data_IF_717280817931
#
_entry.id   IF_717280817931
#
_cell.length_a   1.000
_cell.length_b   1.000
_cell.length_c   1.000
_cell.angle_alpha   90.00
_cell.angle_beta   90.00
_cell.angle_gamma   90.00
#
_symmetry.space_group_name_H-M   'P 1'
#
loop_
_entity.id
_entity.type
_entity.pdbx_description
1 polymer ?
#
# COMPACT_ATOMS: atom_id res chain seq x y z
N UNK A 1 10.74 -9.77 -28.38
CA UNK A 1 10.10 -8.84 -27.71
C UNK A 1 10.80 -9.42 -26.90
N UNK A 2 10.98 -8.92 -25.05
CA UNK A 2 10.15 -9.66 -24.03
C UNK A 2 8.61 -9.51 -23.70
N UNK A 3 8.39 -10.73 -23.20
CA UNK A 3 6.72 -10.67 -22.73
C UNK A 3 6.48 -9.46 -22.03
N UNK A 4 5.65 -8.87 -22.50
CA UNK A 4 4.73 -8.17 -21.18
C UNK A 4 4.67 -8.74 -19.76
N UNK A 5 5.25 -8.34 -18.84
CA UNK A 5 5.37 -8.68 -17.34
C UNK A 5 4.17 -8.19 -16.91
N UNK A 6 3.31 -8.63 -15.47
CA UNK A 6 3.02 -7.97 -14.38
C UNK A 6 3.19 -8.39 -12.81
N UNK A 7 3.63 -6.95 -12.14
CA UNK A 7 4.00 -7.05 -11.38
C UNK A 7 3.51 -6.13 -10.21
N UNK A 8 3.23 -6.65 -8.84
CA UNK A 8 2.45 -6.38 -8.10
C UNK A 8 3.17 -6.11 -6.54
N UNK A 9 3.22 -5.21 -6.06
CA UNK A 9 3.52 -4.71 -4.16
C UNK A 9 2.34 -4.61 -3.65
N UNK A 10 1.85 -5.58 -2.89
CA UNK A 10 0.42 -5.54 -1.93
C UNK A 10 0.86 -5.46 -0.53
N UNK A 11 0.15 -4.15 0.19
CA UNK A 11 1.32 -4.33 1.93
C UNK A 11 -0.28 -3.55 2.41
N UNK A 12 -0.14 -4.49 3.52
CA UNK A 12 -1.40 -4.41 4.56
C UNK A 12 -0.92 -4.04 5.97
N UNK A 13 -1.68 -2.58 6.41
CA UNK A 13 -0.96 -2.46 7.80
C UNK A 13 -2.33 -2.75 8.90
N UNK A 14 -2.22 -3.54 9.20
CA UNK A 14 -3.10 -3.42 11.02
C UNK A 14 -2.59 -3.01 12.39
N UNK A 15 -1.28 -2.40 12.25
CA UNK A 15 -0.70 -1.77 13.33
C UNK A 15 -0.96 -2.60 15.02
N UNK A 16 -0.86 -3.84 14.98
CA UNK A 16 -1.36 -4.81 16.30
C UNK A 16 -0.65 -3.44 17.35
N UNK A 17 -1.07 -4.08 18.64
CA UNK A 17 -0.80 -3.28 19.97
C UNK A 17 -0.26 -2.20 19.91
N UNK A 18 -0.88 -1.15 19.08
CA UNK A 18 -0.72 0.37 19.11
C UNK A 18 -2.37 0.92 19.36
N UNK A 19 -2.86 1.94 19.56
CA UNK A 19 -3.72 2.46 19.32
C UNK A 19 -4.66 2.85 18.34
N UNK A 20 -3.73 2.42 17.36
CA UNK A 20 -4.00 2.76 15.48
C UNK A 20 -4.44 1.67 15.01
N UNK A 21 -4.85 0.61 15.61
CA UNK A 21 -4.91 -1.04 15.33
C UNK A 21 -6.48 -1.04 14.24
N UNK A 22 -6.24 -1.34 13.30
CA UNK A 22 -7.10 -2.03 12.61
C UNK A 22 -6.97 -3.15 12.16
N UNK A 23 -8.14 -3.94 11.60
CA UNK A 23 -7.67 -5.64 12.02
C UNK A 23 -8.43 -5.87 9.98
N UNK A 24 -8.33 -5.38 8.79
CA UNK A 24 -9.10 -5.85 7.89
C UNK A 24 -7.90 -6.14 6.99
N UNK A 25 -6.39 -4.91 6.81
CA UNK A 25 -6.28 -4.57 6.15
C UNK A 25 -5.34 -5.97 5.56
N UNK A 26 -4.63 -6.80 6.11
CA UNK A 26 -4.15 -8.20 6.50
C UNK A 26 -5.15 -9.26 5.20
N UNK A 27 -6.14 -8.88 5.15
CA UNK A 27 -7.47 -9.52 4.77
C UNK A 27 -7.64 -9.04 3.61
N UNK A 28 -7.59 -7.99 3.21
CA UNK A 28 -7.37 -7.10 1.89
C UNK A 28 -6.35 -7.46 1.14
N UNK A 29 -5.30 -7.61 1.50
CA UNK A 29 -4.16 -8.25 0.83
C UNK A 29 -4.34 -9.82 0.27
N UNK A 30 -4.63 -10.21 1.05
CA UNK A 30 -5.13 -11.99 0.41
C UNK A 30 -5.87 -12.06 -0.34
N UNK A 31 -7.13 -10.97 -0.25
CA UNK A 31 -8.19 -10.93 -1.53
C UNK A 31 -7.72 -10.13 -2.48
N UNK A 32 -6.79 -9.16 -2.61
CA UNK A 32 -6.33 -8.90 -3.32
C UNK A 32 -5.57 -9.48 -4.75
N UNK A 33 -4.53 -10.59 -3.68
CA UNK A 33 -3.87 -11.31 -4.05
C UNK A 33 -4.35 -12.55 -4.73
N UNK A 34 -5.50 -13.26 -4.52
CA UNK A 34 -6.50 -13.94 -5.36
C UNK A 34 -7.29 -13.40 -6.40
N UNK A 35 -7.79 -12.57 -6.33
CA UNK A 35 -7.76 -11.97 -7.71
C UNK A 35 -6.87 -11.24 -8.81
N UNK A 36 -5.92 -10.76 -8.46
CA UNK A 36 -4.94 -10.58 -9.93
C UNK A 36 -4.02 -11.41 -9.99
N UNK A 37 -4.21 -12.76 -9.61
CA UNK A 37 -3.23 -14.09 -9.96
C UNK A 37 -4.21 -15.08 -10.51
N UNK A 38 -5.41 -14.84 -10.32
CA UNK A 38 -6.56 -15.81 -10.82
C UNK A 38 -7.51 -14.76 -11.77
N UNK A 39 -7.41 -13.58 -11.58
CA UNK A 39 -8.14 -12.91 -12.97
C UNK A 39 -7.72 -12.26 -14.05
N UNK A 40 -6.02 -12.00 -13.51
CA UNK A 40 -5.52 -10.77 -14.17
C UNK A 40 -4.24 -11.79 -14.68
N UNK A 41 -3.78 -12.82 -14.24
CA UNK A 41 -2.73 -13.23 -14.59
C UNK A 41 -1.63 -12.97 -14.10
N UNK A 42 -1.78 -12.55 -12.89
CA UNK A 42 0.28 -12.46 -12.11
C UNK A 42 0.83 -13.29 -11.75
N UNK A 43 2.08 -13.63 -12.00
CA UNK A 43 2.87 -14.22 -11.92
C UNK A 43 3.17 -14.39 -10.42
N UNK A 44 2.63 -15.31 -8.64
CA UNK A 44 3.03 -15.25 -7.76
C UNK A 44 4.74 -15.16 -7.29
N UNK A 45 5.39 -15.12 -8.17
CA UNK A 45 6.72 -14.55 -8.20
C UNK A 45 7.29 -13.46 -8.31
N UNK A 46 6.23 -12.43 -9.18
CA UNK A 46 6.15 -11.05 -9.20
C UNK A 46 5.67 -10.60 -8.39
N UNK A 47 4.86 -11.00 -7.41
CA UNK A 47 3.92 -10.73 -6.43
C UNK A 47 5.19 -10.25 -5.06
N UNK A 48 5.21 -8.86 -4.36
CA UNK A 48 5.81 -8.85 -3.38
C UNK A 48 4.45 -8.41 -1.88
N UNK A 49 4.75 -8.93 -0.94
CA UNK A 49 4.15 -8.60 0.20
C UNK A 49 4.64 -8.06 1.39
N UNK A 50 4.06 -7.14 1.92
CA UNK A 50 4.57 -6.31 3.56
C UNK A 50 3.18 -6.49 4.19
N UNK A 51 3.19 -7.40 5.20
CA UNK A 51 2.06 -7.17 6.38
C UNK A 51 2.98 -7.02 7.96
N UNK A 52 2.00 -6.31 8.71
CA UNK A 52 2.10 -6.22 9.90
C UNK A 52 1.83 -7.78 11.16
N UNK A 53 1.62 -8.64 10.26
CA UNK A 53 1.17 -10.39 11.18
C UNK A 53 2.12 -10.43 12.21
N UNK A 54 1.82 -11.04 13.16
CA UNK A 54 2.50 -11.24 14.20
C UNK A 54 3.56 -12.29 13.73
N UNK A 55 4.87 -11.95 14.03
CA UNK A 55 6.05 -13.37 13.36
C UNK A 55 6.39 -12.99 12.09
N UNK A 56 5.78 -11.76 11.23
CA UNK A 56 6.49 -11.32 9.73
C UNK A 56 8.22 -10.98 10.52
N UNK A 57 8.88 -11.50 9.38
CA UNK A 57 10.58 -11.25 9.32
C UNK A 57 10.61 -9.62 8.93
N UNK A 58 11.70 -9.10 9.54
CA UNK A 58 12.06 -7.22 9.40
C UNK A 58 11.95 -7.40 8.02
N UNK A 59 12.19 -7.92 7.11
CA UNK A 59 12.29 -7.92 5.50
C UNK A 59 10.90 -7.21 5.08
N UNK A 60 9.71 -8.39 5.37
CA UNK A 60 8.16 -8.58 5.11
C UNK A 60 7.69 -7.31 6.38
N UNK A 61 7.70 -6.88 6.92
CA UNK A 61 7.57 -5.69 7.24
C UNK A 61 7.01 -4.46 6.82
N UNK A 62 5.64 -3.90 6.65
CA UNK A 62 5.44 -2.83 6.00
C UNK A 62 6.45 -1.31 6.55
N UNK A 63 7.27 -1.78 6.41
CA UNK A 63 7.94 -0.21 6.78
C UNK A 63 7.99 0.75 5.64
N UNK A 64 8.55 2.22 5.91
CA UNK A 64 8.48 2.89 4.45
C UNK A 64 10.25 2.15 4.06
N UNK A 65 10.91 2.36 4.58
CA UNK A 65 12.26 1.13 3.68
C UNK A 65 11.90 0.26 2.52
N UNK A 66 10.91 -0.73 3.60
CA UNK A 66 10.57 -1.84 2.76
C UNK A 66 9.68 -2.08 1.69
N UNK A 67 8.77 -0.62 1.81
CA UNK A 67 7.76 -0.43 0.62
C UNK A 67 8.29 0.11 -0.05
N UNK A 68 9.13 1.35 -0.04
CA UNK A 68 9.85 2.19 -0.91
C UNK A 68 11.00 1.43 -1.47
N UNK A 69 11.47 0.58 -1.08
CA UNK A 69 12.52 -0.19 -1.95
C UNK A 69 12.22 -0.84 -2.88
N UNK A 70 10.71 -2.07 -2.55
CA UNK A 70 10.02 -2.74 -3.35
C UNK A 70 9.35 -2.08 -4.34
N UNK A 71 8.87 -0.53 -4.32
CA UNK A 71 8.41 0.12 -5.31
C UNK A 71 8.84 0.24 -6.18
N UNK A 72 10.54 1.06 -5.95
CA UNK A 72 11.39 1.47 -7.09
C UNK A 72 12.02 0.47 -7.60
N UNK A 73 12.56 -0.67 -6.64
CA UNK A 73 12.82 -1.38 -7.94
C UNK A 73 11.67 -2.20 -8.96
N UNK A 74 9.86 -2.39 -8.50
CA UNK A 74 9.45 -2.36 -9.49
C UNK A 74 9.27 -1.27 -10.29
N UNK A 75 9.57 -0.73 -10.21
CA UNK A 75 9.79 0.83 -11.30
C UNK A 75 11.03 0.62 -12.03
N UNK A 76 12.20 0.68 -11.90
CA UNK A 76 13.29 0.47 -12.53
C UNK A 76 13.26 -0.64 -12.89
N UNK A 77 12.61 -2.01 -13.05
CA UNK A 77 12.67 -3.10 -13.68
C UNK A 77 11.83 -2.91 -14.89
N UNK A 78 11.02 -2.39 -15.16
CA UNK A 78 9.83 -2.33 -15.57
C UNK A 78 9.82 -1.63 -17.01
N UNK A 79 9.04 -2.74 -17.99
CA UNK A 79 9.97 -1.88 -19.61
C UNK A 79 8.58 -1.87 -20.33
N UNK A 80 8.46 -1.14 -21.64
CA UNK A 80 6.97 -1.01 -22.27
C UNK A 80 6.06 -2.42 -22.34
N UNK A 81 4.83 -1.82 -22.02
CA UNK A 81 4.09 -3.06 -21.74
C UNK A 81 3.85 -3.72 -20.93
N UNK A 82 4.74 -3.75 -19.91
CA UNK A 82 4.41 -4.33 -18.17
C UNK A 82 3.32 -3.73 -17.54
N UNK A 83 2.47 -4.21 -16.62
CA UNK A 83 1.47 -4.05 -16.19
C UNK A 83 2.33 -3.71 -14.60
N UNK A 84 2.18 -2.46 -13.75
CA UNK A 84 2.88 -2.30 -12.66
C UNK A 84 1.69 -2.22 -11.40
N UNK A 85 1.39 -2.79 -10.15
CA UNK A 85 0.19 -2.83 -9.10
C UNK A 85 0.58 -2.74 -8.16
N UNK A 86 0.22 -1.22 -7.28
CA UNK A 86 0.43 -1.33 -6.11
C UNK A 86 -0.82 -1.22 -5.46
N UNK A 87 -1.12 -2.13 -4.23
CA UNK A 87 -2.29 -2.59 -3.42
C UNK A 87 -1.98 -1.81 -2.21
N UNK A 88 -2.44 -1.08 -1.49
CA UNK A 88 -2.22 -0.26 0.62
C UNK A 88 -3.54 -0.49 1.07
N UNK A 89 -3.74 -1.12 2.07
CA UNK A 89 -4.55 -1.30 3.06
C UNK A 89 -4.39 -0.70 4.02
N UNK A 90 -4.37 0.20 4.72
CA UNK A 90 -4.03 0.71 6.14
C UNK A 90 -4.24 2.42 6.82
N UNK A 91 -3.91 2.98 7.25
CA UNK A 91 -4.05 4.08 7.85
C UNK A 91 -3.24 5.20 6.75
N UNK A 92 -4.37 6.22 6.38
CA UNK A 92 -3.88 7.73 5.88
C UNK A 92 -3.94 8.77 6.76
N UNK A 93 -3.34 9.98 6.16
CA UNK A 93 -3.09 11.12 7.05
C UNK A 93 -2.99 12.16 6.36
N UNK A 94 -3.41 13.64 6.54
CA UNK A 94 -3.23 14.81 6.03
C UNK A 94 -2.12 15.72 6.78
N UNK A 95 -1.26 16.14 5.97
CA UNK A 95 -0.07 17.14 6.32
C UNK A 95 -0.93 18.35 5.96
N UNK A 96 -0.89 19.30 6.55
CA UNK A 96 -1.41 20.46 6.50
C UNK A 96 0.02 21.71 6.59
N UNK A 97 0.59 21.75 5.37
CA UNK A 97 1.74 22.99 5.34
C UNK A 97 0.88 24.28 5.16
N UNK A 98 0.98 24.98 6.34
CA UNK A 98 1.12 26.54 6.51
C UNK A 98 2.55 26.91 6.39
N UNK A 99 3.06 27.52 5.38
CA UNK A 99 3.81 28.13 5.09
C UNK A 99 3.26 29.68 4.95
N UNK A 100 4.65 30.44 5.64
CA UNK A 100 4.18 32.12 5.92
C UNK A 100 3.84 32.41 4.00
N UNK A 101 2.65 32.60 4.08
CA UNK A 101 2.43 33.42 2.35
C UNK A 101 2.31 32.40 1.44
N UNK A 102 2.24 31.24 1.45
CA UNK A 102 1.53 30.29 0.77
C UNK A 102 0.14 29.73 1.12
N UNK A 103 -0.50 29.61 -0.49
CA UNK A 103 -2.00 29.36 -0.27
C UNK A 103 -2.23 27.40 0.48
N UNK A 104 -2.73 27.72 1.76
CA UNK A 104 -2.81 26.04 2.35
C UNK A 104 -2.98 25.16 1.26
N UNK A 105 -2.09 23.92 1.53
CA UNK A 105 -2.54 22.47 0.55
C UNK A 105 -1.99 22.02 1.96
N UNK A 106 -2.76 20.52 1.49
CA UNK A 106 -3.09 19.34 2.61
C UNK A 106 -2.04 18.47 1.17
N UNK A 107 -1.13 18.59 1.87
CA UNK A 107 -0.26 17.02 1.74
C UNK A 107 -0.82 15.38 1.91
N UNK A 108 -0.90 14.75 1.20
CA UNK A 108 -1.23 13.34 1.99
C UNK A 108 -0.41 12.25 1.81
N UNK A 109 -0.75 11.28 2.70
CA UNK A 109 0.32 10.19 2.92
C UNK A 109 -0.23 9.19 3.32
N UNK A 110 0.14 8.20 3.19
CA UNK A 110 -0.16 7.05 4.00
C UNK A 110 1.29 6.79 5.12
N UNK A 111 0.86 5.64 5.65
CA UNK A 111 1.13 5.20 7.11
C UNK A 111 1.78 3.84 7.05
N UNK A 112 2.88 3.53 6.91
CA UNK A 112 3.70 2.31 7.50
C UNK A 112 3.52 1.94 8.66
N UNK A 113 3.91 0.72 8.81
CA UNK A 113 3.72 0.20 10.32
C UNK A 113 4.50 1.07 11.53
N UNK A 114 5.58 1.39 10.63
CA UNK A 114 6.90 1.98 11.56
C UNK A 114 6.49 3.89 11.69
N UNK A 115 5.66 3.98 11.43
CA UNK A 115 4.78 5.99 11.48
C UNK A 115 5.50 6.46 10.52
N UNK A 116 6.37 5.89 9.54
CA UNK A 116 6.90 6.73 8.82
C UNK A 116 6.88 7.04 7.46
N UNK A 117 5.86 8.51 7.46
CA UNK A 117 5.23 8.48 6.43
C UNK A 117 5.89 8.29 4.94
N UNK A 118 4.89 7.44 4.10
CA UNK A 118 5.13 7.92 2.22
C UNK A 118 3.81 8.97 1.94
N UNK A 119 4.11 9.77 1.42
CA UNK A 119 3.81 11.19 0.79
C UNK A 119 3.26 11.29 -0.15
N UNK A 120 2.57 11.71 -1.14
CA UNK A 120 2.18 12.24 -2.20
C UNK A 120 2.88 12.53 -3.45
N UNK A 121 4.36 13.25 -2.75
CA UNK A 121 5.56 14.14 -3.14
C UNK A 121 6.35 12.34 -3.65
N UNK A 122 6.54 11.51 -2.53
CA UNK A 122 7.30 10.34 -2.56
C UNK A 122 6.95 9.38 -3.76
N UNK A 123 5.30 9.33 -3.91
CA UNK A 123 4.66 8.50 -5.09
C UNK A 123 5.19 8.68 -6.30
N UNK A 124 5.03 10.88 -6.43
CA UNK A 124 5.28 11.66 -7.46
C UNK A 124 6.75 11.14 -8.25
N UNK A 125 7.48 11.35 -7.54
CA UNK A 125 9.56 11.26 -7.83
C UNK A 125 9.43 9.35 -8.31
N UNK A 126 8.34 8.43 -7.77
CA UNK A 126 8.66 7.20 -8.10
C UNK A 126 7.99 6.58 -9.59
N UNK A 127 6.37 8.11 -9.80
CA UNK A 127 5.73 7.75 -11.35
C UNK A 127 6.87 8.33 -12.31
N UNK A 128 7.36 9.56 -11.76
CA UNK A 128 7.94 10.26 -13.34
C UNK A 128 9.46 9.32 -13.09
N UNK A 129 9.84 8.55 -12.80
CA UNK A 129 11.09 7.25 -13.06
C UNK A 129 10.19 6.07 -14.34
N UNK A 130 8.60 6.61 -14.49
CA UNK A 130 8.38 4.87 -15.18
C UNK A 130 8.80 5.28 -16.72
N UNK A 131 9.12 4.16 -16.91
CA UNK A 131 9.50 4.19 -18.39
C UNK A 131 8.25 4.21 -19.48
N UNK A 132 8.26 5.04 -20.90
CA UNK A 132 6.78 5.26 -21.25
C UNK A 132 6.22 3.91 -22.01
N UNK A 133 5.43 3.62 -21.94
CA UNK A 133 4.15 2.61 -22.34
C UNK A 133 4.18 1.69 -21.18
N UNK A 134 4.72 1.80 -19.64
CA UNK A 134 4.39 1.01 -18.52
C UNK A 134 3.17 1.50 -18.32
N UNK A 135 2.39 0.54 -17.55
CA UNK A 135 0.59 0.98 -16.58
C UNK A 135 1.57 1.06 -15.26
N UNK A 136 1.34 1.80 -14.67
CA UNK A 136 0.94 1.52 -13.22
C UNK A 136 0.05 2.06 -12.73
N UNK A 137 -0.81 1.11 -12.09
CA UNK A 137 -2.39 1.07 -10.92
C UNK A 137 -2.01 1.53 -9.52
N UNK A 138 -2.13 2.42 -8.85
CA UNK A 138 -2.23 2.39 -7.18
C UNK A 138 -3.97 2.33 -6.74
N UNK A 139 -3.77 1.18 -5.93
CA UNK A 139 -5.80 0.76 -5.35
C UNK A 139 -5.09 1.51 -4.24
N UNK A 140 -5.57 2.13 -3.42
CA UNK A 140 -5.34 2.78 -1.91
C UNK A 140 -6.36 2.69 -0.85
N UNK A 141 -6.55 1.70 -0.23
CA UNK A 141 -7.57 1.51 0.54
C UNK A 141 -7.20 2.39 2.34
N UNK A 142 -7.37 3.80 1.86
CA UNK A 142 -7.22 4.68 3.42
C UNK A 142 -7.52 5.84 3.06
N UNK A 143 -7.80 6.41 4.03
CA UNK A 143 -8.51 7.42 4.09
C UNK A 143 -7.15 9.30 3.79
N UNK A 144 -7.81 9.94 3.35
CA UNK A 144 -6.77 10.78 2.42
C UNK A 144 -5.42 10.85 1.32
N UNK A 145 -6.28 10.06 0.35
CA UNK A 145 -5.03 9.26 -0.59
C UNK A 145 -5.54 10.18 -2.24
N UNK A 146 -6.67 10.62 -2.04
CA UNK A 146 -7.13 11.36 -2.97
C UNK A 146 -6.04 12.41 -3.66
N UNK A 147 -5.50 12.81 -3.04
CA UNK A 147 -4.18 13.27 -3.58
C UNK A 147 -2.74 12.91 -4.31
N UNK A 148 -2.96 11.49 -3.52
CA UNK A 148 -1.57 10.88 -4.10
C UNK A 148 -1.00 10.66 -5.10
N UNK A 149 -1.53 11.64 -6.13
CA UNK A 149 -1.27 11.40 -7.88
C UNK A 149 -1.80 13.12 -7.94
N UNK A 150 -0.57 14.19 -7.79
CA UNK A 150 -1.02 15.33 -8.21
C UNK A 150 -1.23 16.00 -9.84
N UNK A 151 -2.79 16.18 -9.94
CA UNK A 151 -2.78 17.20 -11.20
C UNK A 151 -3.48 15.97 -12.16
N UNK A 152 -4.04 14.85 -11.83
CA UNK A 152 -4.83 13.82 -12.94
C UNK A 152 -6.48 14.36 -12.80
N UNK A 153 -7.03 14.77 -13.54
CA UNK A 153 -8.92 15.24 -13.35
C UNK A 153 -9.35 13.96 -12.76
N UNK A 154 -9.83 14.47 -11.59
CA UNK A 154 -10.82 13.82 -10.89
C UNK A 154 -12.00 13.45 -11.80
N UNK A 155 -11.94 12.13 -12.48
CA UNK A 155 -12.99 11.61 -13.61
C UNK A 155 -14.15 11.44 -13.10
N UNK A 156 -13.95 10.50 -11.98
CA UNK A 156 -15.33 10.67 -10.99
C UNK A 156 -15.66 11.02 -9.31
N UNK A 157 -15.80 12.16 -9.11
CA UNK A 157 -15.89 13.09 -7.87
C UNK A 157 -17.48 13.31 -7.18
N UNK A 158 -17.56 13.34 -6.18
CA UNK A 158 -18.30 13.41 -5.36
C UNK A 158 -20.05 13.83 -6.07
N UNK A 159 -20.94 13.16 -5.68
CA UNK A 159 -22.75 13.57 -6.15
C UNK A 159 -23.20 13.36 -4.53
N UNK A 160 -23.37 14.80 -4.14
CA UNK A 160 -24.55 14.53 -2.74
C UNK A 160 -25.67 13.75 -2.99
N UNK A 161 -25.92 12.87 -2.11
CA UNK A 161 -26.87 12.20 -2.36
C UNK A 161 -27.52 12.14 -1.00
N UNK A 162 -28.57 12.79 -0.68
CA UNK A 162 -29.41 12.58 0.67
C UNK A 162 -29.78 11.60 1.03
N UNK A 163 -29.58 10.40 1.76
CA UNK A 163 -30.27 9.59 2.15
C UNK A 163 -30.03 9.49 3.72
N UNK A 164 -31.07 9.06 4.62
CA UNK A 164 -31.12 8.83 5.92
C UNK A 164 -29.62 7.50 6.38
N UNK A 165 -28.72 7.58 6.69
CA UNK A 165 -27.92 6.86 7.31
C UNK A 165 -28.69 5.62 8.14
N UNK A 166 -28.24 4.25 8.16
CA UNK A 166 -28.97 3.20 9.74
C UNK A 166 -27.01 3.06 10.03
N UNK A 167 -27.27 2.85 11.44
CA UNK A 167 -26.07 2.62 12.08
C UNK A 167 -25.20 1.86 11.71
N UNK A 168 -24.30 1.44 10.79
CA UNK A 168 -23.08 0.64 10.63
C UNK A 168 -21.99 1.31 11.37
N UNK A 169 -21.71 0.51 12.28
CA UNK A 169 -20.68 0.60 12.96
C UNK A 169 -18.86 -0.06 12.33
N UNK A 170 -18.24 1.12 11.97
CA UNK A 170 -17.00 1.09 11.17
C UNK A 170 -15.93 1.80 11.91
N UNK A 171 -14.69 1.21 12.13
CA UNK A 171 -13.23 2.27 12.40
C UNK A 171 -12.74 2.85 11.26
N UNK A 172 -12.91 4.16 11.00
CA UNK A 172 -12.18 5.00 10.53
C UNK A 172 -10.70 4.91 9.89
N UNK A 173 -10.45 4.48 8.77
CA UNK A 173 -9.02 4.54 8.92
C UNK A 173 -8.32 5.87 8.61
N UNK A 174 -8.64 6.74 8.53
CA UNK A 174 -7.85 8.37 8.96
C UNK A 174 -7.59 8.09 10.34
N UNK A 175 -6.30 9.01 10.26
CA UNK A 175 -5.55 9.22 12.00
C UNK A 175 -5.17 10.86 11.19
N UNK A 176 -5.86 11.62 12.49
CA UNK A 176 -4.82 13.04 12.47
C UNK A 176 -3.66 12.91 12.86
N UNK A 177 -2.62 13.73 12.49
CA UNK A 177 -0.88 13.85 12.09
C UNK A 177 -0.71 13.78 13.64
N UNK A 178 -1.52 14.05 14.69
CA UNK A 178 -1.48 14.35 16.30
C UNK A 178 -1.37 12.99 16.62
N UNK A 179 -1.93 12.55 16.29
CA UNK A 179 -2.00 10.72 17.04
C UNK A 179 -1.06 10.23 16.29
N UNK A 180 -0.38 10.42 15.46
CA UNK A 180 0.95 9.38 14.96
C UNK A 180 1.92 10.14 15.89
N UNK A 181 1.43 11.37 16.29
CA UNK A 181 3.11 12.01 17.14
C UNK A 181 2.88 11.60 17.98
N UNK A 182 1.99 11.45 18.79
CA UNK A 182 1.59 10.27 20.25
C UNK A 182 2.41 8.80 20.23
N UNK A 183 2.17 8.53 19.31
CA UNK A 183 2.54 7.20 19.39
C UNK A 183 3.68 6.71 19.26
N UNK A 184 4.64 7.95 18.32
CA UNK A 184 5.82 7.73 18.06
C UNK A 184 6.64 8.36 19.13
N UNK A 185 5.88 9.20 20.38
CA UNK A 185 6.15 9.72 21.68
C UNK A 185 6.80 9.03 22.52
N UNK A 186 5.25 7.91 22.85
CA UNK A 186 5.07 6.90 23.46
C UNK A 186 6.12 6.02 23.33
N UNK A 187 6.40 5.58 21.90
CA UNK A 187 7.74 4.24 21.66
C UNK A 187 8.64 5.13 21.91
N UNK A 188 8.98 6.53 21.56
CA UNK A 188 10.69 7.32 22.14
C UNK A 188 10.73 7.97 23.47
N UNK A 189 9.77 7.37 24.43
CA UNK A 189 9.58 8.01 25.44
C UNK A 189 10.02 6.67 26.62
N UNK A 190 9.78 5.41 25.82
CA UNK A 190 10.75 4.23 26.36
C UNK A 190 12.70 3.88 26.03
N UNK A 191 13.02 4.81 25.04
CA UNK A 191 14.24 4.99 24.74
C UNK A 191 14.77 6.42 25.45
N UNK A 192 15.83 6.10 25.86
CA UNK A 192 16.97 7.80 26.35
C UNK A 192 17.18 8.54 25.47
N UNK A 193 16.60 8.97 24.78
CA UNK A 193 16.81 10.17 23.35
C UNK A 193 16.06 11.03 23.37
N UNK A 194 15.26 11.29 25.07
CA UNK A 194 14.27 11.94 25.14
C UNK A 194 14.84 13.74 25.73
N UNK A 195 16.01 14.10 25.22
CA UNK A 195 16.60 15.13 24.52
C UNK A 195 16.23 16.07 23.16
N UNK A 196 15.79 15.64 22.00
CA UNK A 196 15.76 16.16 20.84
C UNK A 196 14.91 16.11 20.54
N UNK A 197 13.92 15.09 20.70
CA UNK A 197 12.30 14.91 20.52
C UNK A 197 11.22 15.81 21.57
N UNK A 198 11.84 15.96 22.45
CA UNK A 198 11.19 17.11 23.77
C UNK A 198 11.56 18.05 22.88
N UNK A 199 12.36 18.69 22.44
CA UNK A 199 13.54 19.99 22.15
C UNK A 199 12.12 20.18 20.78
N UNK A 200 11.88 19.01 19.38
CA UNK A 200 10.88 19.55 18.58
C UNK A 200 9.57 19.81 18.83
N UNK A 201 8.34 19.29 19.83
CA UNK A 201 7.78 19.54 20.17
C UNK A 201 7.80 20.63 21.73
N UNK A 202 8.82 21.12 22.18
CA UNK A 202 8.78 22.10 22.77
C UNK A 202 8.68 23.45 22.17
N UNK A 203 9.38 23.09 20.56
CA UNK A 203 10.07 24.19 19.71
C UNK A 203 8.79 24.53 18.84
N UNK A 204 7.79 24.00 18.38
CA UNK A 204 6.09 24.00 18.08
C UNK A 204 5.70 25.17 19.21
N UNK A 205 6.09 24.85 20.73
CA UNK A 205 4.76 25.64 20.95
C UNK A 205 5.57 27.32 21.47
N UNK A 206 6.70 27.07 21.65
CA UNK A 206 7.70 28.40 21.90
C UNK A 206 8.23 29.16 20.68
N UNK A 207 8.55 28.68 19.60
CA UNK A 207 8.95 29.49 18.38
C UNK A 207 8.74 30.20 17.18
N UNK A 208 7.18 29.50 17.28
CA UNK A 208 6.52 29.75 16.01
C UNK A 208 6.23 29.13 14.79
N UNK A 209 7.04 28.30 15.13
CA UNK A 209 7.59 26.63 14.19
C UNK A 209 5.74 26.01 13.63
N UNK A 210 5.90 25.91 12.49
CA UNK A 210 4.34 25.04 11.91
C UNK A 210 4.56 23.41 12.49
N UNK A 211 3.22 22.70 12.22
CA UNK A 211 3.03 21.50 12.70
C UNK A 211 3.93 20.72 11.50
N UNK A 212 4.04 21.39 10.18
CA UNK A 212 5.15 20.25 9.46
C UNK A 212 6.14 20.03 10.10
N UNK A 213 7.32 21.97 10.18
CA UNK A 213 8.28 21.47 10.46
C UNK A 213 9.05 20.55 11.75
N UNK A 214 7.73 20.61 13.01
CA UNK A 214 7.71 19.48 14.32
C UNK A 214 7.50 18.10 13.57
N UNK A 215 6.83 18.07 13.00
CA UNK A 215 7.01 16.19 11.89
C UNK A 215 8.31 16.66 11.47
N UNK A 216 8.63 16.88 10.28
CA UNK A 216 9.58 16.51 9.74
C UNK A 216 11.21 16.72 10.64
N UNK A 217 11.47 17.74 11.81
CA UNK A 217 12.48 17.45 12.76
C UNK A 217 11.69 15.95 13.68
N UNK A 218 10.64 15.68 14.08
CA UNK A 218 10.61 14.44 14.80
C UNK A 218 11.19 13.39 13.81
N UNK A 219 10.44 13.32 12.62
CA UNK A 219 10.45 12.12 11.87
C UNK A 219 12.29 12.19 11.22
N UNK A 220 13.13 12.92 11.13
CA UNK A 220 14.13 12.93 10.62
C UNK A 220 15.33 12.96 12.28
N UNK A 221 14.63 12.87 12.79
CA UNK A 221 15.20 13.12 14.43
C UNK A 221 15.49 11.35 14.59
N UNK A 222 14.67 9.91 14.28
CA UNK A 222 14.66 8.89 14.38
C UNK A 222 15.13 7.95 13.20
N UNK A 223 14.72 8.25 12.00
CA UNK A 223 14.85 7.98 10.81
C UNK A 223 15.80 8.35 10.02
N UNK A 224 16.65 9.47 10.57
CA UNK A 224 17.60 10.22 9.66
C UNK A 224 17.20 10.48 8.38
N UNK A 225 17.66 10.46 7.33
CA UNK A 225 17.42 10.61 5.80
C UNK A 225 16.65 9.76 5.05
N UNK A 226 15.94 8.63 5.94
CA UNK A 226 15.57 7.28 5.48
C UNK A 226 13.72 7.99 5.49
N UNK A 227 13.43 9.12 5.45
CA UNK A 227 12.42 9.70 5.20
C UNK A 227 11.37 10.44 4.04
N UNK A 228 10.47 10.89 4.07
CA UNK A 228 9.71 11.39 2.68
C UNK A 228 10.75 12.43 2.20
N UNK A 229 10.95 12.61 0.92
CA UNK A 229 11.36 13.82 0.85
C UNK A 229 11.11 15.29 0.64
N UNK A 230 9.45 15.36 1.12
CA UNK A 230 8.95 16.25 1.90
C UNK A 230 9.30 16.80 3.26
N UNK A 231 10.28 16.03 4.05
CA UNK A 231 10.77 16.28 5.23
C UNK A 231 12.51 16.44 5.11
N UNK A 232 12.95 16.11 4.10
CA UNK A 232 14.19 16.42 3.84
C UNK A 232 14.83 17.93 3.24
N UNK A 233 13.79 19.44 2.99
CA UNK A 233 13.71 19.84 2.40
C UNK A 233 13.71 21.32 2.95
N UNK A 234 14.92 22.32 2.87
CA UNK A 234 15.26 23.61 3.14
C UNK A 234 14.14 24.65 2.26
N UNK A 235 13.39 25.65 2.81
CA UNK A 235 12.66 26.55 2.16
C UNK A 235 12.35 26.87 0.45
N UNK A 236 14.16 27.08 0.18
CA UNK A 236 14.54 27.46 -1.18
C UNK A 236 14.66 27.03 -2.30
N UNK A 237 14.55 25.58 -2.43
CA UNK A 237 14.81 24.46 -3.41
C UNK A 237 13.55 24.20 -4.10
N UNK A 238 12.51 24.21 -3.89
CA UNK A 238 11.34 24.29 -4.81
C UNK A 238 11.54 24.20 -6.33
N UNK A 239 12.71 23.81 -6.52
CA UNK A 239 13.02 24.51 -7.97
C UNK A 239 12.53 23.50 -9.50
N UNK A 240 11.06 23.99 -9.56
CA UNK A 240 10.42 23.80 -11.23
C UNK A 240 10.55 22.38 -11.44
N UNK A 241 10.02 21.36 -10.44
CA UNK A 241 9.74 20.08 -10.28
C UNK A 241 8.42 19.94 -11.53
N UNK A 242 8.97 18.95 -12.35
CA UNK A 242 8.20 18.42 -13.35
C UNK A 242 6.54 18.47 -12.74
N UNK A 243 5.65 18.80 -13.57
CA UNK A 243 4.07 18.20 -13.53
C UNK A 243 4.16 16.84 -13.83
N UNK A 244 3.71 15.57 -13.55
CA UNK A 244 3.24 14.50 -14.10
C UNK A 244 2.87 14.51 -15.03
N UNK A 245 3.28 13.68 -16.29
CA UNK A 245 2.90 13.94 -17.94
C UNK A 245 1.35 13.44 -17.80
N UNK A 246 -0.06 13.91 -18.08
CA UNK A 246 -1.18 12.98 -17.78
C UNK A 246 -1.34 11.49 -17.83
N UNK A 247 0.06 10.79 -18.43
CA UNK A 247 -0.40 9.68 -19.00
C UNK A 247 0.35 8.76 -17.71
N UNK A 248 1.11 9.31 -16.69
CA UNK A 248 2.50 8.75 -16.00
C UNK A 248 1.62 7.76 -15.14
N UNK A 249 0.47 8.14 -14.12
CA UNK A 249 -0.15 6.87 -13.65
C UNK A 249 -1.79 7.13 -13.16
N UNK A 250 -2.21 6.43 -12.64
CA UNK A 250 -3.51 5.37 -12.52
C UNK A 250 -3.71 5.12 -11.25
N UNK A 251 -4.24 6.25 -10.08
CA UNK A 251 -5.08 5.93 -8.94
C UNK A 251 -6.51 5.92 -8.63
N UNK A 252 -6.67 4.51 -7.52
CA UNK A 252 -7.92 4.72 -7.12
C UNK A 252 -8.27 4.58 -5.62
N UNK A 253 -8.49 5.77 -5.19
CA UNK A 253 -8.62 6.03 -3.85
C UNK A 253 -10.13 5.12 -2.89
N UNK A 254 -9.83 4.98 -2.36
CA UNK A 254 -11.42 4.20 -1.42
C UNK A 254 -12.13 5.36 -1.01
N UNK A 255 -11.80 6.90 -0.77
CA UNK A 255 -12.34 7.79 -0.21
C UNK A 255 -12.21 9.05 -1.05
N UNK A 256 -13.10 10.01 -0.93
CA UNK A 256 -13.08 11.37 -1.08
C UNK A 256 -11.85 12.33 -0.25
N UNK A 257 -11.10 13.09 -0.08
CA UNK A 257 -10.22 13.45 0.79
C UNK A 257 -10.96 14.43 1.75
N UNK A 258 -12.37 14.16 1.59
CA UNK A 258 -13.41 14.77 3.05
C UNK A 258 -14.11 13.88 3.31
N UNK A 259 -13.64 12.11 3.37
CA UNK A 259 -14.88 11.43 3.53
C UNK A 259 -13.58 10.37 4.41
N UNK A 260 -13.88 9.33 5.39
CA UNK A 260 -13.58 8.66 5.78
C UNK A 260 -13.55 7.18 4.84
N UNK A 261 -12.43 6.20 4.68
CA UNK A 261 -12.46 4.73 4.29
C UNK A 261 -12.78 4.08 5.62
N UNK A 262 -13.71 2.59 5.20
CA UNK A 262 -13.92 2.24 6.59
C UNK A 262 -12.96 0.86 6.65
N UNK A 263 -12.77 0.54 7.84
CA UNK A 263 -12.68 -0.97 8.00
C UNK A 263 -13.66 -1.64 9.15
N UNK A 264 -14.25 -2.58 8.54
CA UNK A 264 -15.41 -3.27 8.79
C UNK A 264 -15.24 -4.77 9.71
N UNK A 265 -16.02 -4.81 10.37
CA UNK A 265 -15.88 -5.90 10.90
C UNK A 265 -16.72 -6.98 10.71
N UNK A 266 -15.69 -7.91 10.70
CA UNK A 266 -16.24 -9.47 9.89
C UNK A 266 -18.12 -10.36 10.44
N UNK A 267 -18.60 -10.31 9.11
CA UNK A 267 -20.09 -11.20 9.01
C UNK A 267 -20.00 -12.34 8.83
N UNK A 268 -21.16 -12.59 8.75
CA UNK A 268 -21.47 -14.00 7.97
C UNK A 268 -21.14 -13.94 6.26
N UNK A 269 -21.17 -13.30 5.68
CA UNK A 269 -20.81 -12.64 4.21
C UNK A 269 -18.94 -13.08 4.10
N UNK A 270 -18.42 -12.57 4.98
CA UNK A 270 -16.43 -12.56 4.87
C UNK A 270 -16.25 -13.57 6.06
N UNK A 271 -16.91 -14.73 6.05
CA UNK A 271 -16.79 -15.74 7.51
C UNK A 271 -16.10 -15.01 8.49
N UNK A 272 -16.82 -14.33 9.28
CA UNK A 272 -16.53 -13.65 10.44
C UNK A 272 -14.73 -12.83 9.95
N UNK A 273 -14.08 -12.37 8.82
CA UNK A 273 -13.03 -11.64 8.49
C UNK A 273 -13.37 -10.46 8.74
N UNK A 274 -12.68 -9.40 9.09
CA UNK A 274 -12.87 -7.59 9.04
C UNK A 274 -12.26 -7.95 7.72
N UNK A 275 -12.64 -6.69 6.97
CA UNK A 275 -12.03 -6.28 5.53
C UNK A 275 -12.25 -4.84 5.66
N UNK A 276 -11.27 -4.15 4.49
CA UNK A 276 -11.71 -2.68 4.02
C UNK A 276 -12.61 -2.64 3.05
N UNK A 277 -13.74 -1.53 3.22
CA UNK A 277 -14.95 -1.36 2.66
C UNK A 277 -14.85 -1.05 0.76
N UNK A 278 -13.36 -0.65 0.11
CA UNK A 278 -13.41 -0.22 -0.59
C UNK A 278 -12.95 -1.31 -1.41
N UNK A 279 -11.75 -2.15 -0.70
CA UNK A 279 -10.59 -3.52 -1.10
C UNK A 279 -11.77 -4.30 -1.51
N UNK A 280 -12.77 -4.77 -0.59
CA UNK A 280 -13.78 -5.60 -0.35
C UNK A 280 -14.95 -5.67 -1.98
N UNK A 281 -15.45 -4.43 -2.17
CA UNK A 281 -16.04 -3.97 -3.14
C UNK A 281 -16.14 -4.18 -3.99
N UNK A 282 -14.36 -3.74 -4.66
CA UNK A 282 -13.76 -3.96 -5.92
C UNK A 282 -12.96 -5.06 -6.02
N UNK A 283 -12.91 -6.28 -5.23
CA UNK A 283 -12.79 -8.12 -5.59
C UNK A 283 -14.58 -8.61 -6.00
N UNK A 284 -15.54 -7.59 -5.22
CA UNK A 284 -16.84 -8.18 -5.62
C UNK A 284 -17.37 -7.86 -7.14
N UNK A 285 -17.07 -6.87 -7.57
CA UNK A 285 -17.38 -6.28 -8.47
C UNK A 285 -16.40 -7.05 -9.50
N UNK A 286 -15.27 -6.87 -9.77
CA UNK A 286 -14.77 -7.70 -10.59
C UNK A 286 -14.45 -9.52 -10.96
N UNK A 287 -15.47 -10.06 -9.57
CA UNK A 287 -15.52 -11.18 -9.69
C UNK A 287 -16.62 -11.67 -10.57
N UNK A 288 -17.90 -10.22 -10.66
CA UNK A 288 -19.58 -10.57 -11.27
C UNK A 288 -19.37 -9.85 -12.33
N UNK A 289 -18.21 -9.04 -12.81
CA UNK A 289 -18.05 -8.43 -14.19
C UNK A 289 -16.91 -8.23 -14.45
N UNK A 290 -16.82 -8.56 -16.12
CA UNK A 290 -15.47 -8.55 -16.73
C UNK A 290 -15.39 -7.96 -17.70
N UNK A 291 -13.69 -7.19 -18.05
CA UNK A 291 -13.65 -6.21 -18.74
C UNK A 291 -14.07 -4.89 -19.03
N UNK A 292 -14.11 -4.58 -17.23
CA UNK A 292 -14.81 -3.31 -17.23
C UNK A 292 -13.38 -2.14 -17.41
N UNK A 293 -13.80 -1.03 -17.98
CA UNK A 293 -12.72 0.18 -17.59
C UNK A 293 -12.32 0.56 -15.91
N UNK A 294 -11.57 1.11 -16.24
CA UNK A 294 -11.12 1.64 -14.65
C UNK A 294 -11.95 2.93 -14.08
N UNK A 295 -12.78 3.61 -15.45
CA UNK A 295 -14.01 4.57 -14.79
C UNK A 295 -15.22 3.93 -14.35
N UNK A 296 -15.73 2.30 -15.23
CA UNK A 296 -16.95 1.70 -15.05
C UNK A 296 -16.63 1.14 -13.98
N UNK A 297 -15.50 0.38 -13.79
CA UNK A 297 -14.83 -0.08 -12.11
C UNK A 297 -15.42 0.89 -10.61
N UNK A 298 -14.49 1.90 -10.97
CA UNK A 298 -15.05 3.46 -10.23
C UNK A 298 -16.76 3.23 -10.03
N UNK A 299 -17.55 3.08 -10.80
CA UNK A 299 -18.73 3.54 -10.97
C UNK A 299 -19.57 2.18 -10.00
N UNK A 300 -19.09 1.25 -10.63
CA UNK A 300 -19.85 -0.25 -10.30
C UNK A 300 -19.54 -0.57 -8.34
N UNK A 301 -18.38 -0.22 -7.91
CA UNK A 301 -17.88 -0.22 -7.14
C UNK A 301 -18.84 1.18 -5.87
N UNK A 302 -18.88 2.35 -6.32
CA UNK A 302 -19.59 3.24 -5.97
C UNK A 302 -20.73 2.82 -5.29
N UNK A 303 -21.72 2.18 -6.59
CA UNK A 303 -23.45 1.55 -6.56
C UNK A 303 -23.24 -0.02 -5.74
N UNK A 304 -22.26 -0.58 -5.64
CA UNK A 304 -21.98 -2.01 -4.77
C UNK A 304 -21.93 -1.25 -3.09
N UNK A 305 -20.99 -0.08 -2.54
CA UNK A 305 -21.26 0.16 -1.19
C UNK A 305 -22.33 1.11 -1.19
N UNK A 306 -23.23 1.35 -1.72
CA UNK A 306 -24.48 2.49 -1.81
C UNK A 306 -25.62 1.26 -1.37
N UNK A 307 -25.43 0.45 -1.66
CA UNK A 307 -26.72 -0.63 -2.28
C UNK A 307 -26.05 -1.36 -0.73
N UNK A 308 -24.67 -1.66 -0.02
CA UNK A 308 -24.38 -1.98 1.28
C UNK A 308 -25.39 -1.20 2.53
N UNK A 309 -25.26 0.28 2.26
CA UNK A 309 -25.57 1.53 2.86
C UNK A 309 -23.89 1.97 3.79
N UNK A 310 -23.27 2.12 2.22
CA UNK A 310 -21.99 2.39 2.76
C UNK A 310 -21.88 3.21 2.33
N UNK A 311 -21.84 4.81 3.24
CA UNK A 311 -21.21 6.28 2.82
C UNK A 311 -19.74 6.37 2.73
N UNK A 312 -19.38 5.61 1.23
CA UNK A 312 -17.92 6.21 1.12
C UNK A 312 -17.91 5.97 -0.65
N UNK A 313 -17.42 7.00 -0.95
CA UNK A 313 -17.52 7.28 -2.34
C UNK A 313 -15.65 7.30 -2.74
N UNK A 314 -15.54 6.56 -3.71
CA UNK A 314 -14.19 5.97 -4.24
C UNK A 314 -13.99 6.85 -5.54
N UNK A 315 -12.40 7.53 -5.22
CA UNK A 315 -12.10 8.34 -6.62
C UNK A 315 -11.00 7.44 -7.27
N UNK A 316 -11.31 8.07 -9.04
CA UNK A 316 -10.34 7.92 -9.83
C UNK A 316 -9.83 8.86 -10.06
N UNK A 317 -8.21 9.04 -10.20
CA UNK A 317 -7.25 10.01 -10.40
C UNK A 317 -6.51 9.26 -11.85
N UNK A 318 -6.70 10.21 -12.89
CA UNK A 318 -5.83 9.66 -14.59
C UNK A 318 -6.28 10.53 -15.47
N UNK A 319 -5.80 10.65 -16.09
CA UNK A 319 -5.91 10.47 -18.10
C UNK A 319 -7.25 10.04 -17.95
N UNK A 320 -8.11 10.98 -19.36
CA UNK A 320 -8.99 10.38 -19.69
C UNK A 320 -8.65 9.01 -20.60
N UNK A 321 -7.55 8.93 -21.20
CA UNK A 321 -7.21 7.13 -21.44
C UNK A 321 -7.36 6.61 -20.63
N UNK A 322 -6.55 6.41 -19.72
CA UNK A 322 -6.46 6.29 -18.71
C UNK A 322 -7.66 5.65 -18.25
N UNK A 323 -8.41 6.42 -17.77
CA UNK A 323 -10.22 6.23 -17.03
C UNK A 323 -10.79 4.83 -18.06
N UNK A 324 -10.36 5.02 -19.18
CA UNK A 324 -11.47 4.63 -20.18
C UNK A 324 -10.68 2.75 -20.90
N UNK A 325 -9.65 3.15 -20.51
CA UNK A 325 -8.15 1.93 -20.24
C UNK A 325 -9.13 0.70 -19.68
N UNK A 326 -9.22 -0.94 -20.16
CA UNK A 326 -9.20 -2.05 -18.75
C UNK A 326 -8.29 -2.07 -17.76
N UNK A 327 -9.18 -1.99 -16.41
CA UNK A 327 -8.25 -2.12 -15.48
C UNK A 327 -7.67 -3.51 -15.20
N UNK A 328 -6.16 -3.16 -14.81
CA UNK A 328 -4.91 -3.95 -14.88
C UNK A 328 -4.52 -4.59 -16.31
N UNK A 329 -5.54 -4.14 -17.52
CA UNK A 329 -5.29 -4.95 -18.94
C UNK A 329 -6.46 -6.18 -19.11
N UNK A 330 -6.65 -7.18 -20.03
CA UNK A 330 -7.48 -8.04 -20.35
C UNK A 330 -7.19 -9.07 -19.05
N UNK A 331 -8.53 -9.31 -19.10
CA UNK A 331 -8.74 -10.68 -17.28
C UNK A 331 -8.77 -11.63 -18.52
N UNK A 332 -8.59 -12.94 -17.68
CA UNK A 332 -8.55 -14.13 -18.00
C UNK A 332 -9.97 -14.84 -17.97
N UNK A 333 -10.08 -15.10 -19.37
CA UNK A 333 -11.92 -15.00 -20.05
C UNK A 333 -11.85 -16.82 -19.84
N UNK A 334 -11.04 -17.72 -18.75
CA UNK A 334 -11.63 -19.15 -18.66
C UNK A 334 -12.88 -19.48 -18.03
N UNK A 335 -13.81 -19.96 -18.51
CA UNK A 335 -15.23 -20.17 -18.21
C UNK A 335 -15.09 -20.89 -16.87
N UNK A 336 -15.76 -20.52 -15.19
CA UNK A 336 -15.81 -21.14 -14.39
C UNK A 336 -16.91 -21.76 -14.76
N UNK A 337 -17.21 -23.13 -14.78
CA UNK A 337 -17.72 -23.86 -14.42
C UNK A 337 -18.18 -24.09 -12.96
N UNK A 338 -19.26 -23.38 -12.19
CA UNK A 338 -19.34 -23.45 -10.78
C UNK A 338 -18.73 -24.04 -10.23
N UNK A 339 -17.71 -23.39 -9.60
CA UNK A 339 -16.69 -23.75 -8.10
C UNK A 339 -17.36 -23.56 -6.91
N UNK A 340 -18.19 -24.53 -6.45
CA UNK A 340 -18.94 -24.31 -5.60
C UNK A 340 -18.47 -24.07 -3.81
N UNK A 341 -18.59 -23.03 -3.10
CA UNK A 341 -18.40 -22.56 -1.84
C UNK A 341 -17.70 -23.63 -1.04
N UNK A 342 -16.35 -23.09 -0.80
CA UNK A 342 -15.64 -23.74 0.44
C UNK A 342 -14.45 -24.19 -0.12
N UNK A 343 -13.34 -23.48 -0.50
CA UNK A 343 -11.74 -23.49 -0.25
C UNK A 343 -11.30 -22.89 1.35
N UNK A 344 -11.43 -23.30 1.85
CA UNK A 344 -10.84 -23.22 3.73
C UNK A 344 -10.04 -21.99 3.84
N UNK A 345 -9.84 -20.87 3.94
CA UNK A 345 -8.92 -20.29 3.53
C UNK A 345 -8.16 -20.37 5.36
N UNK A 346 -6.94 -20.42 6.15
CA UNK A 346 -6.45 -20.88 6.70
C UNK A 346 -4.90 -18.98 6.75
N UNK A 347 -5.42 -18.45 7.70
CA UNK A 347 -4.03 -17.37 8.29
C UNK A 347 -3.48 -18.14 8.48
N UNK A 348 -2.26 -17.85 7.80
CA UNK A 348 -0.66 -19.32 8.46
C UNK A 348 -0.25 -18.79 6.40
N UNK A 349 -0.93 -18.89 5.32
CA UNK A 349 -0.02 -18.73 4.21
C UNK A 349 0.78 -17.48 3.79
N UNK A 350 0.58 -16.97 4.01
CA UNK A 350 1.93 -15.34 3.76
C UNK A 350 3.03 -15.99 4.29
N UNK A 351 3.00 -16.24 5.74
CA UNK A 351 4.04 -16.74 6.32
C UNK A 351 4.81 -17.82 5.24
N UNK A 352 4.19 -18.71 4.68
CA UNK A 352 4.56 -20.20 4.18
C UNK A 352 4.81 -19.63 2.76
N UNK A 353 4.77 -18.47 2.45
CA UNK A 353 5.10 -17.92 0.77
C UNK A 353 6.06 -17.04 1.31
N UNK A 354 6.08 -16.46 2.15
CA UNK A 354 7.95 -15.71 2.39
C UNK A 354 8.46 -16.63 3.13
N UNK A 355 8.79 -17.56 3.37
CA UNK A 355 10.03 -18.88 3.96
C UNK A 355 10.00 -19.91 2.55
N UNK A 356 9.48 -19.49 1.43
CA UNK A 356 9.47 -20.83 0.18
C UNK A 356 10.33 -19.89 -0.80
N UNK A 357 10.83 -19.06 -0.13
CA UNK A 357 12.18 -17.94 -1.08
C UNK A 357 13.69 -18.49 -0.89
N UNK A 358 13.97 -19.32 0.33
CA UNK A 358 14.91 -19.34 0.83
C UNK A 358 15.97 -21.42 0.07
N UNK A 359 15.26 -21.27 -1.10
CA UNK A 359 16.14 -22.33 -1.42
C UNK A 359 17.19 -22.05 -2.67
N UNK A 360 18.44 -21.73 -2.58
CA UNK A 360 19.53 -22.01 -3.78
C UNK A 360 19.86 -22.84 -4.17
N UNK A 361 19.48 -22.75 -5.61
CA UNK A 361 19.96 -23.89 -6.34
C UNK A 361 21.12 -24.48 -6.07
N UNK A 362 21.11 -25.84 -5.70
CA UNK A 362 22.52 -25.92 -5.28
C UNK A 362 23.33 -26.35 -6.77
N UNK A 363 24.40 -25.85 -7.45
CA UNK A 363 25.36 -25.78 -8.46
C UNK A 363 25.54 -27.15 -8.51
N UNK A 364 25.50 -27.73 -10.03
CA UNK A 364 26.04 -28.57 -10.53
C UNK A 364 27.30 -28.62 -10.58
N UNK A 365 28.11 -29.40 -9.90
CA UNK A 365 29.45 -29.92 -10.38
C UNK A 365 29.78 -31.42 -10.60
N UNK A 366 30.11 -31.53 -11.37
CA UNK A 366 30.96 -32.73 -11.98
C UNK A 366 32.04 -33.31 -11.18
N UNK A 367 31.79 -33.78 -10.98
CA UNK A 367 32.90 -35.00 -10.13
C UNK A 367 32.70 -35.96 -9.91
N UNK A 368 34.15 -37.03 -10.97
CA UNK A 368 33.80 -37.95 -11.51
C UNK A 368 34.08 -39.15 -10.38
N UNK A 369 33.26 -40.54 -10.57
CA UNK A 369 33.77 -41.82 -9.84
C UNK A 369 35.50 -42.05 -9.70
N UNK A 370 35.82 -42.41 -8.10
CA UNK A 370 36.85 -44.00 -7.84
C UNK A 370 36.42 -44.23 -7.08
N UNK A 371 35.91 -45.70 -6.53
CA UNK A 371 35.81 -46.62 -5.70
C UNK A 371 36.79 -47.41 -5.06
N UNK A 372 37.69 -47.20 -3.78
CA UNK A 372 37.98 -48.31 -3.36
C UNK A 372 37.75 -48.16 -1.81
N UNK A 373 37.26 -48.81 -1.31
CA UNK A 373 37.77 -50.53 -1.23
C UNK A 373 38.57 -50.30 -0.47
N UNK A 374 38.84 -51.22 1.08
CA UNK A 374 39.78 -51.60 2.22
C UNK A 374 39.42 -51.54 3.26
N UNK A 375 39.24 -52.59 3.80
CA UNK A 375 39.27 -52.55 5.42
C UNK A 375 40.47 -52.16 6.29
N UNK A 376 40.64 -52.31 7.75
CA UNK A 376 41.48 -52.70 8.79
C UNK A 376 41.26 -51.93 10.10
N UNK A 377 40.77 -52.89 11.63
CA UNK A 377 41.15 -52.42 12.35
C UNK A 377 42.84 -51.59 13.43
N UNK A 378 42.24 -51.40 14.35
CA UNK A 378 43.34 -51.38 15.50
C UNK A 378 43.37 -50.34 16.50
N UNK A 379 42.71 -50.12 17.56
CA UNK A 379 43.11 -50.16 18.68
C UNK A 379 44.62 -49.83 19.11
N UNK A 380 45.13 -48.40 19.64
CA UNK A 380 45.64 -48.25 21.17
C UNK A 380 45.24 -47.11 21.28
N UNK A 381 45.39 -47.62 23.10
CA UNK A 381 45.47 -46.43 23.81
C UNK A 381 45.94 -45.45 24.24
N UNK A 382 46.47 -43.95 24.73
CA UNK A 382 46.48 -43.46 25.83
C UNK A 382 45.55 -42.69 26.50
#
# INVERSE_FOLDING_TARGET
>A
MSRATKRAVLVGCNYPSTQLRLQGCINDVLIMDDLIVKEFGFDQHNVKYFTDELGTPPEGLPTRVNIMAALEEMVEDAVAGDVLFFHFSGHGTTLSSLKPGESYKEEEAIVPCDLNLITDMDLRLLIQKLKPGTSFTILSDSCHSGGLIDKDKEQIGPTRMKGLPFPVYYKSRGISIGTIMNCLHSVTGAISTGVNILNGVATVVNTGSTIAEGISSALTGIFKKDVSADFLQHPNEKTKRKSLTEDEGLLLSGCQANETSADLAGSALTEGRAHGAFTYAVVNVLNQSKGLSNKELVKEVRKFLQDQGIEQHPCLYSSDGNADAPFLGTQNTRDRKKLATTDKFKAGEIRSRIDADETPDAYHENGSRKRLGGETSAVYRN
#
